data_IF_717533864248
#
_entry.id   IF_717533864248
#
_cell.length_a   1.000
_cell.length_b   1.000
_cell.length_c   1.000
_cell.angle_alpha   90.00
_cell.angle_beta   90.00
_cell.angle_gamma   90.00
#
_symmetry.space_group_name_H-M   'P 1'
#
loop_
_entity.id
_entity.type
_entity.pdbx_description
1 polymer ?
#
# COMPACT_ATOMS: atom_id res chain seq x y z
N UNK A 1 15.24 -42.52 16.02
CA UNK A 1 14.91 -42.66 15.16
C UNK A 1 13.48 -41.25 15.35
N UNK A 2 13.90 -39.76 14.83
CA UNK A 2 13.15 -38.89 14.53
C UNK A 2 13.62 -37.83 13.56
N UNK A 3 12.96 -38.00 12.25
CA UNK A 3 13.72 -37.11 11.10
C UNK A 3 13.00 -35.82 11.74
N UNK A 4 14.04 -34.52 12.22
CA UNK A 4 13.40 -33.20 12.55
C UNK A 4 12.86 -32.60 10.89
N UNK A 5 11.69 -32.77 10.78
CA UNK A 5 11.13 -32.64 9.69
C UNK A 5 11.08 -30.52 9.58
N UNK A 6 11.85 -30.14 8.78
CA UNK A 6 12.21 -28.94 8.27
C UNK A 6 10.96 -28.38 7.83
N UNK A 7 9.68 -27.97 8.10
CA UNK A 7 8.43 -27.77 7.51
C UNK A 7 8.94 -26.20 6.42
N UNK A 8 8.98 -26.41 5.28
CA UNK A 8 9.29 -25.36 4.68
C UNK A 8 8.30 -24.26 4.15
N UNK A 9 8.61 -23.13 4.67
CA UNK A 9 7.45 -22.00 4.18
C UNK A 9 6.70 -22.65 3.12
N UNK A 10 5.19 -22.90 2.56
CA UNK A 10 5.11 -22.50 1.98
C UNK A 10 4.93 -21.17 0.99
N UNK A 11 5.64 -21.68 -0.11
CA UNK A 11 5.76 -20.38 -0.77
C UNK A 11 4.96 -20.04 -1.80
N UNK A 12 2.78 -20.45 -1.79
CA UNK A 12 2.08 -20.47 -2.07
C UNK A 12 1.02 -20.21 -0.93
N UNK A 13 0.60 -18.64 -0.96
CA UNK A 13 -1.31 -19.26 -0.78
C UNK A 13 -2.17 -20.38 -1.24
N UNK A 14 -2.88 -20.96 -0.13
CA UNK A 14 -3.63 -21.98 -0.33
C UNK A 14 -4.47 -21.41 -2.04
N UNK A 15 -4.43 -22.71 -2.58
CA UNK A 15 -4.78 -22.52 -4.33
C UNK A 15 -6.28 -22.53 -3.60
N UNK A 16 -7.29 -21.30 -4.04
CA UNK A 16 -8.53 -21.68 -4.52
C UNK A 16 -9.74 -22.97 -5.01
N UNK A 17 -9.90 -24.06 -4.54
CA UNK A 17 -10.59 -24.80 -5.25
C UNK A 17 -12.03 -24.46 -5.12
N UNK A 18 -12.41 -24.44 -6.15
CA UNK A 18 -13.52 -24.75 -7.04
C UNK A 18 -14.75 -23.60 -6.82
N UNK A 19 -15.31 -22.47 -7.51
CA UNK A 19 -16.70 -22.29 -7.73
C UNK A 19 -16.72 -21.10 -8.61
N UNK A 20 -16.28 -19.93 -8.29
CA UNK A 20 -16.40 -18.62 -8.54
C UNK A 20 -15.14 -18.38 -8.88
N UNK A 21 -14.55 -17.88 -10.28
CA UNK A 21 -13.15 -17.74 -9.99
C UNK A 21 -12.96 -15.85 -10.39
N UNK A 22 -12.21 -15.36 -8.89
CA UNK A 22 -12.48 -13.85 -8.57
C UNK A 22 -11.90 -13.36 -10.07
N UNK A 23 -12.48 -12.47 -10.40
CA UNK A 23 -12.98 -11.41 -11.54
C UNK A 23 -12.11 -10.32 -11.12
N UNK A 24 -11.06 -9.67 -12.77
CA UNK A 24 -10.69 -8.44 -12.53
C UNK A 24 -11.50 -7.06 -11.79
N UNK A 25 -10.96 -6.72 -11.41
CA UNK A 25 -11.73 -5.89 -10.48
C UNK A 25 -12.45 -4.20 -11.87
N UNK A 26 -13.79 -4.19 -10.99
CA UNK A 26 -13.98 -2.98 -12.54
C UNK A 26 -13.55 -1.59 -11.65
N UNK A 27 -13.57 -0.89 -12.19
CA UNK A 27 -13.17 0.95 -11.82
C UNK A 27 -14.31 1.08 -10.15
N UNK A 28 -15.60 1.19 -10.24
CA UNK A 28 -16.50 1.38 -8.84
C UNK A 28 -15.17 0.97 -8.06
N UNK A 29 -15.25 -0.73 -7.37
CA UNK A 29 -14.49 -0.78 -6.29
C UNK A 29 -13.47 -0.69 -5.98
N UNK A 30 -12.80 -0.08 -7.30
CA UNK A 30 -11.06 0.72 -6.93
C UNK A 30 -11.23 1.94 -5.96
N UNK A 31 -12.43 2.61 -7.09
CA UNK A 31 -12.15 3.91 -5.99
C UNK A 31 -12.51 4.25 -5.05
N UNK A 32 -13.76 3.18 -5.06
CA UNK A 32 -14.46 3.38 -3.53
C UNK A 32 -12.83 2.92 -2.14
N UNK A 33 -12.11 2.17 -2.86
CA UNK A 33 -10.68 1.63 -2.53
C UNK A 33 -9.93 2.77 -1.68
N UNK A 34 -10.03 3.31 -2.95
CA UNK A 34 -9.12 4.62 -2.93
C UNK A 34 -9.63 5.54 -1.77
N UNK A 35 -10.73 5.90 -1.74
CA UNK A 35 -11.28 6.82 -1.02
C UNK A 35 -11.32 6.33 0.30
N UNK A 36 -11.44 4.76 1.17
CA UNK A 36 -11.02 4.52 2.09
C UNK A 36 -9.58 4.91 2.72
N UNK A 37 -8.66 4.11 1.73
CA UNK A 37 -6.92 4.74 2.15
C UNK A 37 -6.76 5.83 1.91
N UNK A 38 -7.59 6.74 1.18
CA UNK A 38 -7.04 8.38 1.25
C UNK A 38 -7.47 9.26 2.90
N UNK A 39 -8.55 8.35 3.67
CA UNK A 39 -8.54 8.99 4.81
C UNK A 39 -7.33 8.36 6.23
N UNK A 40 -7.03 6.87 5.62
CA UNK A 40 -5.71 6.18 6.46
C UNK A 40 -4.75 7.30 5.92
N UNK A 41 -4.38 7.48 4.91
CA UNK A 41 -3.15 7.81 4.30
C UNK A 41 -3.21 9.05 4.63
N UNK A 42 -4.55 10.59 4.64
CA UNK A 42 -4.02 11.58 5.07
C UNK A 42 -3.92 11.47 6.52
N UNK A 43 -4.58 10.73 7.52
CA UNK A 43 -4.07 10.24 9.18
C UNK A 43 -2.49 10.18 9.02
N UNK A 44 -1.62 9.24 7.94
CA UNK A 44 -0.38 8.87 8.38
C UNK A 44 0.47 10.23 7.97
N UNK A 45 -0.36 10.96 7.02
CA UNK A 45 0.63 11.93 6.39
C UNK A 45 0.69 13.72 7.64
N UNK A 46 -0.52 13.44 7.75
CA UNK A 46 -0.42 14.53 9.47
C UNK A 46 0.09 14.32 10.48
N UNK A 47 0.57 12.77 11.12
CA UNK A 47 0.89 12.42 12.17
C UNK A 47 2.96 12.56 11.66
N UNK A 48 2.85 12.43 10.27
CA UNK A 48 4.33 12.59 9.92
C UNK A 48 4.78 13.56 10.35
N UNK A 49 3.97 14.57 9.44
CA UNK A 49 3.99 15.70 8.99
C UNK A 49 4.11 16.61 10.81
N UNK A 50 3.55 16.06 11.81
CA UNK A 50 3.18 16.73 13.01
C UNK A 50 4.90 16.17 13.60
N UNK A 51 5.24 15.34 13.75
CA UNK A 51 6.74 14.99 14.19
C UNK A 51 7.84 15.37 13.29
N UNK A 52 7.31 16.01 11.92
CA UNK A 52 8.29 16.37 11.33
C UNK A 52 8.86 18.00 11.60
N UNK A 53 7.40 18.55 11.61
CA UNK A 53 7.05 19.88 12.52
C UNK A 53 8.10 20.21 14.20
N UNK A 54 8.11 19.21 14.84
CA UNK A 54 8.57 18.97 16.33
C UNK A 54 10.19 19.04 16.03
N UNK A 55 10.34 18.34 15.01
CA UNK A 55 11.64 17.66 15.02
C UNK A 55 12.48 19.20 14.60
N UNK A 56 11.71 20.04 13.23
CA UNK A 56 12.30 20.96 13.20
C UNK A 56 11.89 22.05 14.17
N UNK A 57 11.37 22.56 15.00
CA UNK A 57 10.85 23.20 16.21
C UNK A 57 12.06 23.06 17.14
N UNK A 58 12.22 21.61 17.45
CA UNK A 58 13.35 21.18 18.48
C UNK A 58 14.15 21.54 17.79
N UNK A 59 14.88 22.02 17.03
CA UNK A 59 16.31 22.11 16.00
C UNK A 59 16.44 23.40 15.85
N UNK A 60 15.81 24.38 16.22
CA UNK A 60 15.57 25.52 15.89
C UNK A 60 15.54 26.11 17.50
N UNK A 61 14.86 25.19 18.28
CA UNK A 61 14.83 25.77 19.93
C UNK A 61 16.20 25.39 20.44
N UNK A 62 16.96 24.56 19.76
CA UNK A 62 18.57 24.26 20.46
C UNK A 62 19.32 25.26 19.82
N UNK A 63 18.59 25.97 18.78
CA UNK A 63 20.21 26.78 18.43
C UNK A 63 20.83 25.82 17.45
N UNK A 64 20.47 24.90 16.59
CA UNK A 64 21.54 24.36 15.69
C UNK A 64 20.72 24.41 14.66
N UNK A 65 19.77 25.55 14.68
CA UNK A 65 19.19 25.47 13.06
C UNK A 65 19.11 27.31 13.16
N UNK A 66 19.37 28.08 12.42
CA UNK A 66 18.97 29.44 12.72
C UNK A 66 18.08 30.08 11.37
N UNK A 67 16.96 30.43 11.14
CA UNK A 67 15.74 31.02 10.71
C UNK A 67 15.60 32.17 10.52
N UNK A 68 16.69 32.78 11.38
CA UNK A 68 15.99 34.35 10.68
C UNK A 68 16.80 35.13 9.58
N UNK A 69 15.58 35.51 8.64
CA UNK A 69 15.82 36.08 7.13
C UNK A 69 15.89 35.36 6.49
N UNK A 70 15.68 33.69 6.63
CA UNK A 70 15.43 33.05 5.41
C UNK A 70 14.22 32.25 5.45
N UNK A 71 13.90 31.79 6.51
CA UNK A 71 12.10 31.23 6.49
C UNK A 71 10.82 32.01 7.70
N UNK A 72 10.21 31.85 7.20
CA UNK A 72 8.94 32.60 8.31
C UNK A 72 8.80 32.26 9.68
N UNK A 73 8.53 30.88 9.41
CA UNK A 73 8.39 29.84 10.66
C UNK A 73 9.26 28.76 10.54
N UNK A 74 9.16 27.71 11.74
CA UNK A 74 9.16 26.21 11.20
C UNK A 74 8.94 25.38 10.34
N UNK A 75 7.44 25.55 9.81
CA UNK A 75 6.83 24.87 9.19
C UNK A 75 7.68 25.21 7.51
N UNK A 76 7.33 26.69 6.99
CA UNK A 76 8.01 27.01 6.23
C UNK A 76 9.70 26.38 5.91
N UNK A 77 10.21 26.69 7.17
CA UNK A 77 11.54 25.75 7.31
C UNK A 77 11.52 23.97 6.97
N UNK A 78 11.01 23.49 7.70
CA UNK A 78 10.57 22.68 7.28
C UNK A 78 10.13 21.76 6.09
N UNK A 79 9.00 22.96 5.72
CA UNK A 79 8.74 22.08 4.09
C UNK A 79 9.88 22.11 2.72
N UNK A 80 10.76 23.20 3.29
CA UNK A 80 12.01 22.80 2.18
C UNK A 80 13.10 22.03 2.14
N UNK A 81 12.82 21.32 3.75
CA UNK A 81 13.88 20.07 3.40
C UNK A 81 13.59 18.72 2.95
N UNK A 82 14.34 18.19 2.43
CA UNK A 82 14.45 17.11 1.65
C UNK A 82 13.85 15.78 2.73
N UNK A 83 14.46 16.03 3.96
CA UNK A 83 14.06 15.22 4.62
C UNK A 83 12.35 15.04 5.74
N UNK A 84 12.12 16.08 5.48
CA UNK A 84 10.70 16.19 5.55
C UNK A 84 9.78 15.47 4.71
N UNK A 85 9.89 16.04 3.25
CA UNK A 85 9.78 15.09 2.26
C UNK A 85 9.69 13.87 2.01
N UNK A 86 10.82 13.32 2.60
CA UNK A 86 11.35 11.72 2.43
C UNK A 86 10.25 11.35 4.10
N UNK A 87 10.18 11.69 5.45
CA UNK A 87 9.22 11.86 6.52
C UNK A 87 8.09 11.61 5.80
N UNK A 88 7.36 12.61 5.51
CA UNK A 88 5.91 12.46 4.76
C UNK A 88 5.76 11.25 3.90
N UNK A 89 6.22 11.62 2.31
CA UNK A 89 5.71 10.65 1.91
C UNK A 89 6.50 9.39 2.08
N UNK A 90 7.55 9.01 2.13
CA UNK A 90 8.36 7.77 2.62
C UNK A 90 7.17 7.37 4.08
N UNK A 91 6.23 7.55 4.54
CA UNK A 91 5.57 7.24 5.59
C UNK A 91 4.13 6.59 4.65
N UNK A 92 3.65 7.35 3.93
CA UNK A 92 2.72 6.73 2.68
C UNK A 92 3.40 5.90 1.64
N UNK A 93 4.21 5.95 1.33
CA UNK A 93 4.44 5.20 0.24
C UNK A 93 4.80 3.93 1.30
N UNK A 94 5.49 3.68 2.34
CA UNK A 94 6.07 2.80 3.25
C UNK A 94 4.78 1.73 3.77
N UNK A 95 3.33 2.67 3.91
CA UNK A 95 2.01 2.10 4.09
C UNK A 95 1.55 1.48 2.44
N UNK A 96 1.38 1.87 1.37
CA UNK A 96 1.24 0.94 0.07
C UNK A 96 1.84 0.21 -0.06
N UNK A 97 3.60 0.04 0.04
CA UNK A 97 4.40 -0.95 -0.35
C UNK A 97 4.09 -2.01 0.50
N UNK A 98 4.51 -1.60 1.83
CA UNK A 98 4.21 -3.10 2.84
C UNK A 98 3.10 -3.61 2.78
N UNK A 99 1.74 -3.08 2.58
CA UNK A 99 0.42 -3.48 2.39
C UNK A 99 0.02 -4.80 1.27
N UNK A 100 0.93 -3.86 0.28
CA UNK A 100 0.71 -4.55 -1.53
C UNK A 100 1.76 -6.38 -1.44
N UNK A 101 3.14 -5.94 -0.92
CA UNK A 101 3.56 -6.84 -0.59
C UNK A 101 3.31 -8.44 0.17
N UNK A 102 2.85 -7.71 1.32
CA UNK A 102 2.35 -9.17 2.82
C UNK A 102 1.17 -9.42 2.50
N UNK A 103 0.09 -8.44 2.16
CA UNK A 103 -0.90 -9.29 2.24
C UNK A 103 -1.90 -9.00 0.96
N UNK A 104 -1.21 -7.97 0.30
CA UNK A 104 -2.06 -7.65 -1.40
C UNK A 104 -3.39 -7.34 -1.15
N UNK A 105 -3.62 -6.54 0.01
CA UNK A 105 -4.80 -5.52 -0.02
C UNK A 105 -4.51 -4.73 1.49
N UNK A 106 -4.40 -3.42 1.27
CA UNK A 106 -4.63 -2.42 1.74
C UNK A 106 -5.63 -2.69 3.05
N UNK A 107 -6.32 -1.06 4.23
CA UNK A 107 -7.23 -1.42 4.86
C UNK A 107 -8.45 -1.06 3.54
N UNK A 108 -8.49 -0.30 2.86
CA UNK A 108 -9.20 0.59 1.65
C UNK A 108 -9.64 -1.06 0.90
N UNK A 109 -8.77 -1.51 0.09
CA UNK A 109 -8.98 -2.70 -0.54
C UNK A 109 -9.65 -4.31 0.07
N UNK A 110 -9.59 -4.24 1.62
CA UNK A 110 -10.00 -5.03 2.03
C UNK A 110 -12.19 -4.76 2.52
N UNK A 111 -12.48 -3.86 2.62
CA UNK A 111 -13.53 -3.15 2.71
C UNK A 111 -14.27 -3.50 1.30
N UNK A 112 -13.64 -3.24 0.15
CA UNK A 112 -13.86 -3.56 -1.06
C UNK A 112 -13.90 -4.93 -1.58
N UNK A 113 -13.24 -5.93 -0.81
CA UNK A 113 -12.76 -7.27 -1.32
C UNK A 113 -11.80 -7.28 -2.27
N UNK A 114 -10.94 -6.46 -2.34
CA UNK A 114 -10.01 -6.07 -3.45
C UNK A 114 -8.66 -6.83 -3.22
N UNK A 115 -8.02 -7.29 -4.20
CA UNK A 115 -6.55 -8.11 -3.68
C UNK A 115 -5.40 -7.41 -4.97
N UNK A 116 -3.99 -6.77 -5.23
CA UNK A 116 -3.43 -7.21 -5.79
C UNK A 116 -2.93 -8.81 -5.31
N UNK A 117 -2.25 -8.94 -6.76
CA UNK A 117 -1.41 -10.34 -7.12
C UNK A 117 -1.17 -10.54 -8.20
N UNK A 118 0.02 -11.26 -8.25
CA UNK A 118 0.40 -11.69 -9.84
C UNK A 118 -0.62 -12.90 -10.66
N UNK A 119 -0.60 -12.93 -11.79
CA UNK A 119 -1.09 -14.36 -12.60
C UNK A 119 -0.78 -15.34 -11.91
N UNK A 120 -0.35 -15.66 -11.52
CA UNK A 120 -0.56 -17.31 -10.71
C UNK A 120 -0.71 -17.11 -9.03
N UNK A 121 -1.13 -15.84 -8.76
CA UNK A 121 -1.71 -15.81 -7.54
C UNK A 121 -0.72 -15.58 -6.28
N UNK A 122 0.63 -15.77 -6.55
CA UNK A 122 1.01 -14.81 -5.92
C UNK A 122 1.36 -13.45 -5.25
N UNK A 123 1.86 -13.02 -3.92
CA UNK A 123 2.43 -11.73 -4.01
C UNK A 123 2.88 -10.93 -4.84
N UNK A 124 3.06 -9.98 -5.15
CA UNK A 124 3.25 -9.05 -5.67
C UNK A 124 4.92 -8.47 -5.22
N UNK A 125 6.28 -8.39 -5.65
CA UNK A 125 7.61 -8.46 -5.21
C UNK A 125 7.84 -6.70 -5.30
N UNK A 126 8.74 -6.42 -4.04
CA UNK A 126 8.82 -4.59 -4.07
C UNK A 126 9.03 -4.00 -4.80
N UNK A 127 9.96 -4.62 -6.06
CA UNK A 127 10.06 -3.97 -7.24
C UNK A 127 8.91 -3.12 -7.91
N UNK A 128 7.73 -4.65 -8.21
CA UNK A 128 6.58 -4.22 -8.51
C UNK A 128 5.81 -3.27 -8.13
N UNK A 129 5.55 -3.17 -7.02
CA UNK A 129 5.18 -2.56 -5.97
C UNK A 129 5.86 -0.72 -5.85
N UNK A 130 6.97 -0.92 -6.46
CA UNK A 130 7.00 0.75 -6.60
C UNK A 130 6.70 1.07 -7.90
N UNK A 131 7.15 0.03 -9.15
CA UNK A 131 6.53 0.14 -10.21
C UNK A 131 5.05 0.73 -9.95
N UNK A 132 4.73 0.20 -9.69
CA UNK A 132 2.96 0.09 -9.58
C UNK A 132 2.66 1.95 -8.48
N UNK A 133 3.38 2.11 -7.19
CA UNK A 133 3.21 3.43 -6.72
C UNK A 133 3.44 4.55 -7.70
N UNK A 134 4.82 4.37 -8.06
CA UNK A 134 5.35 5.38 -9.18
C UNK A 134 4.23 5.91 -10.46
N UNK A 135 3.34 4.65 -10.96
CA UNK A 135 2.78 4.81 -12.34
C UNK A 135 1.31 4.86 -11.69
N UNK A 136 1.42 4.72 -10.74
CA UNK A 136 -0.77 5.04 -10.46
C UNK A 136 -0.97 6.53 -10.37
N UNK A 137 -0.09 7.45 -10.29
CA UNK A 137 -0.04 9.07 -10.53
C UNK A 137 -1.40 9.43 -9.71
N UNK A 138 -1.03 9.01 -8.16
CA UNK A 138 -2.23 9.31 -6.80
C UNK A 138 -3.48 8.68 -6.72
N UNK A 139 -3.31 7.95 -8.13
CA UNK A 139 -4.91 7.24 -8.51
C UNK A 139 -5.55 7.42 -9.36
N UNK A 140 -5.08 8.00 -10.36
CA UNK A 140 -5.48 8.46 -11.53
C UNK A 140 -5.06 7.24 -12.95
N UNK A 141 -4.13 6.47 -12.32
CA UNK A 141 -4.01 5.73 -13.06
C UNK A 141 -5.07 4.54 -13.67
N UNK A 142 -6.33 4.83 -12.46
CA UNK A 142 -7.23 3.82 -12.61
C UNK A 142 -8.12 4.32 -13.40
N UNK A 143 -8.10 5.81 -14.31
CA UNK A 143 -9.22 6.36 -15.10
C UNK A 143 -8.80 5.59 -16.53
N UNK A 144 -7.75 4.79 -16.80
CA UNK A 144 -7.87 3.90 -17.69
C UNK A 144 -8.85 2.80 -17.70
N UNK A 145 -9.03 1.82 -16.11
CA UNK A 145 -9.91 1.14 -16.09
C UNK A 145 -10.98 0.35 -17.29
N UNK A 146 -11.88 1.68 -17.40
CA UNK A 146 -13.32 1.96 -18.36
C UNK A 146 -13.14 1.76 -19.65
N UNK A 147 -11.94 2.21 -19.74
CA UNK A 147 -11.49 1.78 -21.50
C UNK A 147 -10.44 0.90 -21.98
N UNK A 148 -10.03 -0.05 -20.47
CA UNK A 148 -9.06 -1.06 -20.86
C UNK A 148 -10.07 -2.32 -20.80
N UNK A 149 -9.73 -3.21 -21.88
CA UNK A 149 -10.97 -4.27 -22.27
C UNK A 149 -10.66 -5.68 -20.91
N UNK A 150 -9.53 -5.84 -20.56
CA UNK A 150 -9.35 -6.82 -19.20
C UNK A 150 -9.54 -5.84 -17.75
N UNK A 151 -10.02 -4.42 -17.80
CA UNK A 151 -10.68 -3.63 -16.55
C UNK A 151 -8.93 -3.26 -15.75
N UNK A 152 -7.87 -3.57 -16.49
CA UNK A 152 -6.23 -3.30 -15.75
C UNK A 152 -6.48 -1.64 -15.67
N UNK A 153 -5.63 -1.00 -14.99
CA UNK A 153 -5.32 -0.05 -14.19
C UNK A 153 -3.88 0.48 -15.23
N UNK A 154 -3.37 1.63 -15.33
CA UNK A 154 -2.51 1.70 -15.91
C UNK A 154 -1.17 1.68 -15.34
N UNK A 155 -0.94 1.38 -14.14
CA UNK A 155 -0.22 0.71 -12.88
C UNK A 155 -0.01 -0.59 -13.09
N UNK A 156 -1.35 -1.26 -13.13
CA UNK A 156 -1.61 -2.91 -13.20
C UNK A 156 -0.50 -3.63 -14.50
N UNK A 157 -0.67 -2.62 -15.63
CA UNK A 157 -0.22 -3.43 -16.91
C UNK A 157 1.42 -2.76 -16.88
N UNK A 158 2.04 -1.99 -15.79
CA UNK A 158 3.42 -1.56 -15.62
C UNK A 158 4.06 -2.77 -15.06
N UNK A 159 3.18 -2.65 -13.56
CA UNK A 159 3.55 -3.84 -12.27
C UNK A 159 3.64 -5.08 -12.76
N UNK A 160 2.90 -5.27 -14.23
CA UNK A 160 2.55 -6.74 -14.41
C UNK A 160 1.56 -7.75 -13.35
N UNK A 161 0.76 -6.63 -13.10
CA UNK A 161 -0.16 -7.88 -11.51
C UNK A 161 -1.72 -7.24 -11.81
N UNK A 162 -2.08 -7.96 -11.27
CA UNK A 162 -3.94 -7.90 -11.17
C UNK A 162 -4.50 -7.24 -10.24
N UNK A 163 -5.45 -6.97 -9.89
CA UNK A 163 -6.05 -5.95 -8.57
C UNK A 163 -7.50 -7.47 -9.20
N UNK A 164 -8.06 -8.45 -8.43
CA UNK A 164 -9.27 -9.26 -8.02
C UNK A 164 -10.02 -8.80 -7.24
N UNK A 165 -11.50 -8.46 -7.57
CA UNK A 165 -12.35 -8.69 -6.34
C UNK A 165 -12.86 -10.07 -6.08
N UNK A 166 -12.28 -10.21 -5.20
CA UNK A 166 -12.72 -11.46 -4.15
C UNK A 166 -13.88 -11.71 -3.83
N UNK A 167 -14.72 -12.97 -3.68
CA UNK A 167 -16.16 -13.06 -3.22
C UNK A 167 -16.02 -12.97 -1.51
N UNK A 168 -17.14 -13.03 -1.18
CA UNK A 168 -17.29 -12.83 0.29
C UNK A 168 -16.36 -13.68 1.04
N UNK A 169 -16.28 -15.06 0.91
CA UNK A 169 -15.46 -15.89 1.30
C UNK A 169 -14.46 -16.36 0.84
N UNK A 170 -13.95 -15.91 -0.04
CA UNK A 170 -12.53 -16.00 -0.18
C UNK A 170 -11.80 -14.85 0.44
N UNK A 171 -12.20 -13.73 0.55
CA UNK A 171 -11.87 -12.75 1.81
C UNK A 171 -11.52 -13.03 2.85
N UNK A 172 -13.02 -13.28 3.44
CA UNK A 172 -12.84 -13.99 4.79
C UNK A 172 -12.03 -15.13 5.50
N UNK A 173 -11.89 -16.39 4.48
CA UNK A 173 -10.67 -17.15 4.16
C UNK A 173 -9.28 -16.36 4.25
N UNK A 174 -9.13 -15.78 3.20
CA UNK A 174 -7.51 -15.04 3.36
C UNK A 174 -7.14 -14.32 4.69
N UNK A 175 -8.04 -13.65 4.98
CA UNK A 175 -8.06 -13.05 6.45
C UNK A 175 -7.78 -14.00 7.73
N UNK A 176 -8.28 -14.95 7.95
CA UNK A 176 -8.32 -15.91 8.37
C UNK A 176 -7.48 -17.17 8.44
N UNK A 177 -6.60 -17.19 7.57
CA UNK A 177 -4.92 -17.70 7.46
C UNK A 177 -4.19 -16.70 7.87
N UNK A 178 -4.07 -15.30 7.22
CA UNK A 178 -3.17 -14.38 7.59
C UNK A 178 -3.19 -14.21 9.08
N UNK A 179 -4.39 -14.73 9.95
CA UNK A 179 -4.28 -14.71 11.53
C UNK A 179 -3.70 -15.84 11.80
N UNK A 180 -3.65 -17.05 11.20
CA UNK A 180 -3.37 -18.19 12.20
C UNK A 180 -1.72 -18.23 11.67
N UNK A 181 -1.02 -17.91 10.73
CA UNK A 181 0.17 -17.10 10.43
C UNK A 181 0.65 -16.36 11.66
N UNK A 182 0.09 -15.52 11.97
CA UNK A 182 0.82 -14.46 13.21
C UNK A 182 0.79 -15.26 14.82
N UNK A 183 0.15 -15.96 14.77
CA UNK A 183 -0.16 -16.87 16.26
C UNK A 183 1.16 -18.16 16.47
N UNK A 184 1.66 -18.18 15.71
CA UNK A 184 2.83 -19.23 15.97
C UNK A 184 4.28 -18.22 15.38
#
# INVERSE_FOLDING_TARGET
>A
MAKKNKLRKPKHAPKIETGETASIATFGPRIGALVYDALIVIGIAAIASAIGLGIAEALIASGIVDIAGRYVDSAAYAGSQIWFAILVWGSVAGFYLWFWTHGGQTVGMRAWRLRVQNTDGSAISLTQAIIRLATAACGLGNLQVPFDVKNRAFQDHWSNCNVLRLSKDQNGSLLRYADKLKQK
#
